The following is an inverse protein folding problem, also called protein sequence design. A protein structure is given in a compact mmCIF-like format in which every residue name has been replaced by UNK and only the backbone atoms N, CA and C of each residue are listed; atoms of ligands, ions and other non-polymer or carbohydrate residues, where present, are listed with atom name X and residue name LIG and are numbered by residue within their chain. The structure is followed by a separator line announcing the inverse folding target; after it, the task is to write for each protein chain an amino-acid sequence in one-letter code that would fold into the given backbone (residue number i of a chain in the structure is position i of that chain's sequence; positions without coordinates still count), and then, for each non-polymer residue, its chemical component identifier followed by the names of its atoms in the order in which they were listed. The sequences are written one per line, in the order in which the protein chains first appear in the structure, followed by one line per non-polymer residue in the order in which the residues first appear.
data_IF_075350447266
#
_entry.id   IF_075350447266
#
_cell.length_a   1.000
_cell.length_b   1.000
_cell.length_c   1.000
_cell.angle_alpha   90.00
_cell.angle_beta   90.00
_cell.angle_gamma   90.00
#
_symmetry.space_group_name_H-M   'P 1'
#
loop_
_entity.id
_entity.type
_entity.pdbx_description
1 polymer ?
#
# COMPACT_ATOMS: atom_id res chain seq x y z
N UNK A 1 28.52 -10.25 10.54
CA UNK A 1 29.01 -8.77 10.55
C UNK A 1 29.68 -8.34 11.82
N UNK A 2 28.87 -7.88 12.93
CA UNK A 2 29.51 -7.57 14.19
C UNK A 2 30.37 -7.86 14.74
N UNK A 3 30.69 -9.04 14.67
CA UNK A 3 32.23 -9.98 15.45
C UNK A 3 33.29 -9.81 14.47
N UNK A 4 32.80 -9.20 13.15
CA UNK A 4 34.41 -8.96 12.44
C UNK A 4 34.73 -7.62 12.89
N UNK A 5 33.81 -6.59 13.20
CA UNK A 5 33.93 -5.41 13.55
C UNK A 5 34.63 -5.64 15.09
N UNK A 6 34.20 -6.59 16.09
CA UNK A 6 35.42 -5.93 16.95
C UNK A 6 36.77 -7.08 16.42
N UNK A 7 37.03 -8.09 15.76
CA UNK A 7 38.00 -8.50 15.18
C UNK A 7 39.22 -7.89 15.59
N UNK A 8 38.89 -6.63 14.46
CA UNK A 8 40.27 -5.94 13.72
C UNK A 8 40.55 -6.23 12.11
N UNK A 9 39.67 -7.41 11.35
CA UNK A 9 39.63 -8.07 10.22
C UNK A 9 39.37 -6.55 9.71
N UNK A 10 40.26 -6.19 8.64
CA UNK A 10 40.05 -5.32 7.18
C UNK A 10 38.61 -5.43 6.61
N UNK A 11 38.09 -4.20 6.41
CA UNK A 11 36.61 -4.27 5.55
C UNK A 11 37.19 -4.38 4.61
N UNK A 12 37.03 -5.66 3.85
CA UNK A 12 37.05 -6.05 2.18
C UNK A 12 35.87 -4.71 1.84
N UNK A 13 36.78 -3.61 0.62
CA UNK A 13 35.65 -2.82 -0.02
C UNK A 13 34.65 -3.84 -1.04
N UNK A 14 33.56 -3.35 -1.07
CA UNK A 14 32.26 -4.13 -2.08
C UNK A 14 32.69 -4.05 -3.91
N UNK A 15 33.56 -2.81 -4.34
CA UNK A 15 34.35 -3.17 -5.38
C UNK A 15 35.38 -4.60 -6.07
N UNK A 16 35.97 -5.16 -4.75
CA UNK A 16 36.52 -6.13 -5.16
C UNK A 16 36.15 -6.88 -5.37
N UNK A 17 34.39 -7.42 -5.38
CA UNK A 17 33.72 -7.93 -6.20
C UNK A 17 32.57 -7.87 -7.09
N UNK A 18 32.14 -6.71 -7.08
CA UNK A 18 31.76 -5.56 -8.21
C UNK A 18 32.56 -4.40 -8.59
N UNK A 19 33.52 -4.06 -9.75
CA UNK A 19 34.57 -3.36 -9.93
C UNK A 19 33.11 -2.02 -10.11
N UNK A 20 31.94 -1.90 -10.79
CA UNK A 20 31.12 -0.67 -10.73
C UNK A 20 30.77 -0.10 -9.70
N UNK A 21 31.04 -0.84 -8.39
CA UNK A 21 30.35 -0.07 -6.61
C UNK A 21 32.08 0.65 -6.36
N UNK A 22 32.91 0.95 -6.70
CA UNK A 22 34.15 1.59 -6.61
C UNK A 22 33.59 3.06 -6.37
N UNK A 23 32.33 3.99 -6.32
CA UNK A 23 32.27 5.22 -6.13
C UNK A 23 31.50 5.46 -4.74
N UNK A 24 31.15 4.02 -4.23
CA UNK A 24 29.97 3.90 -3.16
C UNK A 24 31.53 3.15 -1.52
N UNK A 25 32.38 2.95 -2.35
CA UNK A 25 33.34 2.55 -1.05
C UNK A 25 33.90 2.81 -0.30
N UNK A 26 34.16 4.11 -0.34
CA UNK A 26 34.81 5.28 0.57
C UNK A 26 34.00 5.45 1.89
N UNK A 27 32.20 5.40 1.47
CA UNK A 27 30.91 5.68 1.72
C UNK A 27 30.67 4.68 3.01
N UNK A 28 30.90 3.34 2.36
CA UNK A 28 30.58 2.12 3.29
C UNK A 28 31.81 1.86 4.04
N UNK A 29 33.12 2.11 3.78
CA UNK A 29 33.86 1.85 4.42
C UNK A 29 34.11 2.57 6.20
N UNK A 30 33.61 3.73 5.56
CA UNK A 30 33.46 5.31 6.36
C UNK A 30 32.54 4.60 7.34
N UNK A 31 31.09 4.83 7.09
CA UNK A 31 29.93 4.06 8.11
C UNK A 31 30.38 3.13 8.86
N UNK A 32 31.30 1.90 8.44
CA UNK A 32 31.49 1.00 9.19
C UNK A 32 33.11 1.15 10.32
N UNK A 33 33.27 2.29 10.15
CA UNK A 33 34.74 3.00 10.68
C UNK A 33 34.45 2.97 12.22
N UNK A 34 36.16 2.26 12.88
CA UNK A 34 35.82 1.98 13.96
C UNK A 34 35.77 3.32 14.99
N UNK A 35 35.70 4.30 14.48
CA UNK A 35 36.11 5.51 15.45
C UNK A 35 34.44 6.35 14.44
N UNK A 36 33.45 6.76 16.02
CA UNK A 36 32.66 7.21 15.58
C UNK A 36 32.71 8.64 14.95
N UNK A 37 33.68 9.11 15.62
CA UNK A 37 33.63 10.53 14.76
C UNK A 37 33.92 10.52 13.22
N UNK A 38 34.52 9.19 12.52
CA UNK A 38 34.93 9.60 11.26
C UNK A 38 33.58 8.80 10.70
N UNK A 39 32.17 8.37 11.14
CA UNK A 39 31.34 7.46 10.55
C UNK A 39 30.38 8.76 10.06
N UNK A 40 29.31 9.04 9.22
CA UNK A 40 28.13 10.17 9.39
C UNK A 40 27.20 10.24 10.40
N UNK A 41 27.21 11.47 10.55
CA UNK A 41 26.87 12.04 12.04
C UNK A 41 25.45 11.55 12.02
N UNK A 42 24.39 10.58 10.91
CA UNK A 42 23.10 10.59 11.27
C UNK A 42 22.83 9.37 10.01
N UNK A 43 21.85 8.54 9.98
CA UNK A 43 21.65 7.80 8.71
C UNK A 43 21.04 8.25 8.11
N UNK A 44 20.45 9.33 7.99
CA UNK A 44 20.09 10.30 6.90
C UNK A 44 21.27 11.26 5.83
N UNK A 45 22.46 11.13 6.32
CA UNK A 45 23.62 11.62 6.16
C UNK A 45 24.06 10.81 5.11
N UNK A 46 24.36 9.71 6.09
CA UNK A 46 24.67 7.90 5.09
C UNK A 46 23.47 7.86 4.04
N UNK A 47 22.51 7.71 3.89
CA UNK A 47 21.37 7.27 3.01
C UNK A 47 21.62 8.53 1.88
N UNK A 48 21.67 9.65 2.06
CA UNK A 48 22.30 10.90 0.71
C UNK A 48 23.39 10.35 0.35
N UNK A 49 24.30 10.39 0.97
CA UNK A 49 26.11 10.26 0.46
C UNK A 49 25.81 8.98 -0.47
N UNK A 50 25.50 7.94 0.19
CA UNK A 50 25.27 6.57 -0.59
C UNK A 50 24.33 6.65 -1.42
N UNK A 51 23.26 7.18 -1.87
CA UNK A 51 22.67 7.51 -3.09
C UNK A 51 22.85 8.34 -4.25
N UNK A 52 23.73 9.11 -3.47
CA UNK A 52 24.31 10.21 -4.19
C UNK A 52 25.57 9.26 -4.94
N UNK A 53 26.28 8.56 -4.30
CA UNK A 53 27.41 7.32 -5.03
C UNK A 53 26.84 6.71 -5.92
N UNK A 54 25.63 6.15 -5.37
CA UNK A 54 24.89 5.15 -6.73
C UNK A 54 24.16 5.81 -7.70
N UNK A 55 23.70 6.99 -8.14
CA UNK A 55 23.17 7.72 -9.04
C UNK A 55 24.19 8.00 -10.12
N UNK A 56 25.37 7.84 -9.61
CA UNK A 56 26.32 8.43 -10.51
C UNK A 56 26.35 7.49 -11.51
N UNK A 57 26.31 6.14 -11.34
CA UNK A 57 26.83 4.55 -11.53
C UNK A 57 25.53 4.24 -12.80
N UNK A 58 24.09 4.67 -12.43
CA UNK A 58 23.24 4.58 -13.48
C UNK A 58 22.19 5.97 -13.08
N UNK A 59 22.23 6.94 -13.62
CA UNK A 59 21.43 7.96 -13.84
C UNK A 59 19.48 7.49 -13.30
N UNK A 60 18.72 7.32 -11.85
CA UNK A 60 17.53 6.67 -12.23
C UNK A 60 16.80 7.60 -13.44
N UNK A 61 16.33 6.78 -14.39
CA UNK A 61 15.08 7.54 -14.90
C UNK A 61 14.28 8.71 -14.18
N UNK A 62 14.82 9.94 -14.50
CA UNK A 62 13.75 11.16 -13.42
C UNK A 62 12.71 10.78 -13.52
N UNK A 63 11.92 10.97 -12.25
CA UNK A 63 10.54 10.47 -12.26
C UNK A 63 9.90 11.07 -13.13
N UNK A 64 9.20 11.61 -14.26
CA UNK A 64 8.57 12.61 -14.93
C UNK A 64 7.31 13.33 -14.06
N UNK A 65 7.78 14.58 -13.57
CA UNK A 65 7.88 15.23 -12.14
C UNK A 65 6.49 16.24 -13.20
N UNK A 66 6.44 15.95 -14.36
CA UNK A 66 5.01 16.49 -15.21
C UNK A 66 4.12 15.81 -15.71
N UNK A 67 3.15 15.18 -15.03
CA UNK A 67 1.54 16.07 -15.23
C UNK A 67 0.58 15.00 -14.15
N UNK A 68 0.39 15.63 -13.59
CA UNK A 68 -1.38 15.15 -12.57
C UNK A 68 -2.64 15.64 -13.54
N UNK A 69 -2.40 15.22 -14.58
CA UNK A 69 -3.98 15.00 -15.93
C UNK A 69 -4.62 13.67 -15.64
N UNK A 70 -5.36 13.55 -14.63
CA UNK A 70 -6.67 12.92 -15.15
C UNK A 70 -6.87 12.01 -16.62
N UNK A 71 -5.92 11.26 -16.68
CA UNK A 71 -6.75 10.70 -18.11
C UNK A 71 -7.37 9.40 -17.65
N UNK A 72 -8.84 10.22 -18.13
CA UNK A 72 -9.95 9.30 -18.84
C UNK A 72 -9.48 8.07 -19.16
N UNK A 73 -10.08 7.33 -18.15
CA UNK A 73 -10.19 5.55 -18.69
C UNK A 73 -11.24 5.37 -19.77
N UNK A 74 -10.72 5.36 -20.99
CA UNK A 74 -11.53 4.53 -22.83
C UNK A 74 -11.18 3.52 -21.72
N UNK A 75 -12.61 2.61 -22.15
CA UNK A 75 -12.94 1.17 -21.97
C UNK A 75 -12.28 0.56 -22.91
N UNK A 76 -11.20 -0.43 -22.83
CA UNK A 76 -10.98 -1.37 -23.57
C UNK A 76 -11.43 -2.39 -23.94
N UNK A 77 -11.72 -2.72 -25.34
CA UNK A 77 -12.84 -4.00 -24.91
C UNK A 77 -12.03 -5.02 -25.60
N UNK A 78 -11.11 -5.19 -24.21
CA UNK A 78 -10.53 -6.95 -23.51
C UNK A 78 -11.14 -6.84 -22.23
N UNK A 79 -11.07 -7.70 -21.70
CA UNK A 79 -11.50 -8.42 -20.33
C UNK A 79 -9.66 -8.00 -19.57
N UNK A 80 -9.70 -7.03 -19.45
CA UNK A 80 -8.41 -6.36 -18.96
C UNK A 80 -8.56 -7.23 -17.78
N UNK A 81 -7.28 -7.44 -17.56
CA UNK A 81 -6.60 -8.34 -15.84
C UNK A 81 -6.90 -7.29 -14.42
N UNK A 82 -7.68 -7.48 -13.84
CA UNK A 82 -8.11 -6.44 -12.97
C UNK A 82 -6.53 -5.78 -12.11
N UNK A 83 -6.73 -4.77 -12.09
CA UNK A 83 -5.38 -4.70 -11.00
C UNK A 83 -5.25 -4.30 -9.98
N UNK A 84 -4.65 -3.89 -8.93
CA UNK A 84 -4.51 -3.23 -7.67
C UNK A 84 -3.14 -2.28 -7.48
N UNK A 85 -3.13 -1.07 -7.03
CA UNK A 85 -2.16 -0.37 -6.83
C UNK A 85 -0.90 -0.71 -5.63
N UNK A 86 -0.11 -0.57 -6.36
CA UNK A 86 1.54 -0.92 -5.01
C UNK A 86 1.22 -0.42 -3.84
N UNK A 87 0.88 1.10 -3.75
CA UNK A 87 0.26 1.48 -2.24
C UNK A 87 -0.67 0.38 -1.15
N UNK A 88 -1.43 -0.24 -1.73
CA UNK A 88 -2.15 -1.25 -1.29
C UNK A 88 -0.99 -2.17 -0.70
N UNK A 89 -0.24 -2.96 -1.16
CA UNK A 89 0.73 -3.88 -1.19
C UNK A 89 1.68 -3.29 0.10
N UNK A 90 2.00 -1.90 -0.16
CA UNK A 90 3.15 -1.14 0.63
C UNK A 90 2.35 -0.92 2.19
N UNK A 91 1.11 -1.02 1.75
CA UNK A 91 0.39 -0.37 3.68
C UNK A 91 0.63 -1.69 4.13
N UNK A 92 0.87 -3.05 3.73
CA UNK A 92 0.64 -4.29 4.51
C UNK A 92 1.79 -3.80 5.89
N UNK A 93 2.66 -3.58 5.37
CA UNK A 93 3.53 -2.73 6.86
C UNK A 93 2.66 -1.87 7.71
N UNK A 94 1.94 -1.01 7.20
CA UNK A 94 1.59 -0.35 8.34
C UNK A 94 -0.04 -1.09 9.01
N UNK A 95 -0.21 -1.97 8.63
CA UNK A 95 -1.50 -2.49 8.74
C UNK A 95 -1.23 -3.57 9.83
N UNK A 96 0.24 -4.41 9.77
CA UNK A 96 0.44 -5.48 10.26
C UNK A 96 1.74 -4.98 11.38
N UNK A 97 2.24 -3.54 11.59
CA UNK A 97 3.68 -3.50 11.65
C UNK A 97 4.86 -3.87 11.46
N UNK A 98 6.39 -3.14 11.66
CA UNK A 98 7.60 -3.42 11.12
C UNK A 98 7.79 -5.03 11.40
N UNK A 99 7.60 -5.63 12.74
CA UNK A 99 7.98 -7.10 12.82
C UNK A 99 7.38 -8.20 12.37
N UNK A 100 5.81 -8.07 12.38
CA UNK A 100 4.64 -8.97 11.54
C UNK A 100 4.83 -8.86 10.37
N UNK A 101 5.18 -7.98 9.05
CA UNK A 101 5.60 -7.77 8.10
C UNK A 101 6.72 -8.21 7.34
N UNK A 102 8.19 -8.01 8.64
CA UNK A 102 9.27 -8.78 8.36
C UNK A 102 9.06 -9.99 8.43
N UNK A 103 8.65 -10.96 9.14
CA UNK A 103 8.36 -12.04 9.26
C UNK A 103 7.72 -12.68 8.36
N UNK A 104 6.06 -12.23 7.79
CA UNK A 104 5.93 -12.41 6.67
C UNK A 104 6.43 -12.10 5.08
N UNK A 105 7.61 -11.43 5.39
CA UNK A 105 8.61 -11.39 4.24
C UNK A 105 9.39 -12.16 3.99
N UNK A 106 10.07 -12.85 5.88
CA UNK A 106 10.72 -13.86 5.23
C UNK A 106 10.06 -15.02 5.50
N UNK A 107 8.93 -15.07 5.26
CA UNK A 107 7.97 -16.75 4.85
C UNK A 107 7.87 -16.95 3.70
N UNK A 108 7.65 -15.54 3.28
CA UNK A 108 7.24 -15.30 1.23
C UNK A 108 8.62 -15.53 0.69
N UNK A 109 9.47 -15.53 0.84
CA UNK A 109 10.84 -15.06 0.52
C UNK A 109 10.92 -16.41 -0.67
N UNK A 110 10.78 -17.60 0.11
CA UNK A 110 11.07 -19.09 -1.00
C UNK A 110 9.68 -18.79 -2.24
N UNK A 111 8.80 -19.39 -1.86
CA UNK A 111 7.60 -19.78 -2.21
C UNK A 111 6.87 -18.72 -3.16
N UNK A 112 6.91 -18.17 -2.72
CA UNK A 112 5.80 -16.27 -3.28
C UNK A 112 6.89 -15.31 -3.60
N UNK A 113 8.06 -15.72 -4.55
CA UNK A 113 8.97 -14.63 -4.41
C UNK A 113 8.06 -13.05 -5.02
N UNK A 114 7.09 -12.95 -5.67
CA UNK A 114 6.03 -11.85 -6.26
C UNK A 114 5.38 -11.21 -5.23
N UNK A 115 5.06 -12.20 -4.16
CA UNK A 115 4.85 -11.22 -3.41
C UNK A 115 5.49 -10.41 -2.37
N UNK A 116 6.93 -11.33 -2.16
CA UNK A 116 7.51 -10.82 -1.35
C UNK A 116 7.94 -9.47 -1.99
N UNK A 117 8.97 -9.33 -3.14
CA UNK A 117 8.58 -8.33 -4.41
C UNK A 117 7.51 -7.43 -4.27
N UNK A 118 6.14 -7.60 -4.44
CA UNK A 118 4.95 -7.13 -4.08
C UNK A 118 5.24 -6.34 -2.93
N UNK A 119 5.56 -6.01 -1.58
CA UNK A 119 5.83 -5.74 -0.60
C UNK A 119 6.84 -5.03 -0.44
N UNK A 120 7.94 -5.68 -0.76
CA UNK A 120 9.25 -4.62 -0.65
C UNK A 120 9.57 -3.89 -1.86
N UNK A 121 9.65 -3.76 -2.91
CA UNK A 121 10.27 -2.73 -4.43
C UNK A 121 9.06 -2.13 -4.54
N UNK A 122 7.87 -2.77 -5.28
CA UNK A 122 6.74 -1.73 -5.90
C UNK A 122 6.51 -0.74 -5.32
N UNK A 123 7.26 0.13 -6.74
CA UNK A 123 6.41 1.21 -6.79
C UNK A 123 4.88 1.90 -6.43
N UNK A 124 4.69 2.77 -5.10
CA UNK A 124 3.53 3.09 -4.65
C UNK A 124 2.29 3.06 -5.95
N UNK A 125 2.76 4.00 -6.85
CA UNK A 125 1.89 4.27 -8.38
C UNK A 125 1.57 2.66 -9.15
N UNK A 126 2.67 1.53 -8.96
CA UNK A 126 2.32 1.15 -10.25
C UNK A 126 1.39 0.30 -10.13
N UNK A 127 0.53 -0.31 -10.91
CA UNK A 127 -0.64 -1.16 -11.46
C UNK A 127 0.08 -2.82 -10.78
N UNK A 128 -0.55 -3.89 -9.68
CA UNK A 128 0.00 -4.74 -10.01
C UNK A 128 -1.38 -5.71 -10.55
N UNK A 129 -1.08 -7.32 -10.82
CA UNK A 129 -2.50 -8.35 -10.79
C UNK A 129 -3.02 -8.14 -9.62
N UNK A 130 -4.27 -8.21 -9.47
CA UNK A 130 -5.18 -8.31 -8.22
C UNK A 130 -4.88 -9.81 -8.09
N UNK A 131 -4.66 -10.79 -8.82
CA UNK A 131 -4.80 -11.84 -8.21
C UNK A 131 -3.71 -12.06 -7.32
N UNK A 132 -2.46 -11.47 -7.29
CA UNK A 132 -1.30 -11.07 -6.41
C UNK A 132 -1.93 -10.46 -4.99
N UNK A 133 -2.74 -9.73 -5.00
CA UNK A 133 -3.06 -9.28 -3.93
C UNK A 133 -4.28 -10.44 -2.84
N UNK A 134 -4.78 -11.34 -3.91
CA UNK A 134 -5.95 -11.82 -3.74
C UNK A 134 -4.75 -13.23 -2.55
N UNK A 135 -3.65 -13.86 -3.42
CA UNK A 135 -2.63 -14.50 -3.25
C UNK A 135 -2.29 -14.10 -1.79
N UNK A 136 -1.95 -12.63 -1.54
CA UNK A 136 -1.61 -12.30 -0.48
C UNK A 136 -2.36 -12.73 0.66
N UNK A 137 -3.76 -12.29 0.66
CA UNK A 137 -4.93 -12.61 1.88
C UNK A 137 -4.92 -13.76 1.86
N UNK A 138 -4.68 -14.93 0.85
CA UNK A 138 -4.95 -16.34 1.45
C UNK A 138 -3.57 -16.90 2.02
N UNK A 139 -2.32 -16.44 1.94
CA UNK A 139 -1.27 -16.91 2.11
C UNK A 139 -0.47 -16.20 3.29
N UNK A 140 -0.69 -15.01 3.86
CA UNK A 140 -0.25 -14.31 4.75
C UNK A 140 -1.00 -15.10 6.13
N UNK A 141 -2.21 -15.02 6.34
CA UNK A 141 -2.61 -15.46 7.85
C UNK A 141 -2.44 -16.63 8.67
N UNK A 142 -1.80 -17.93 7.93
CA UNK A 142 -0.67 -18.03 8.62
C UNK A 142 0.60 -17.63 9.21
N UNK A 143 0.74 -16.69 9.12
CA UNK A 143 2.07 -16.30 9.60
C UNK A 143 2.00 -14.78 10.35
N UNK A 144 0.65 -14.23 10.30
CA UNK A 144 0.49 -12.92 10.70
C UNK A 144 -0.21 -12.72 12.16
N UNK A 145 -1.16 -14.00 12.37
CA UNK A 145 -1.82 -13.76 13.90
C UNK A 145 -3.19 -13.11 13.15
N UNK A 146 -3.78 -13.41 12.11
CA UNK A 146 -4.89 -12.61 11.84
C UNK A 146 -5.67 -13.34 11.01
N UNK A 147 -6.99 -13.58 10.27
CA UNK A 147 -7.19 -14.49 9.25
C UNK A 147 -7.50 -13.70 7.70
N UNK A 148 -7.77 -13.95 7.15
CA UNK A 148 -7.34 -13.11 5.44
C UNK A 148 -8.78 -12.04 5.31
N UNK A 149 -9.76 -11.99 5.70
CA UNK A 149 -10.92 -10.91 6.26
C UNK A 149 -10.10 -10.02 7.15
N UNK A 150 -9.88 -10.21 8.08
CA UNK A 150 -9.84 -9.11 9.34
C UNK A 150 -7.98 -8.21 8.61
N UNK A 151 -7.20 -9.01 7.83
CA UNK A 151 -6.23 -8.72 7.51
C UNK A 151 -6.37 -7.71 6.16
N UNK A 152 -7.08 -7.84 5.12
CA UNK A 152 -7.88 -7.49 3.80
C UNK A 152 -8.20 -6.09 4.79
N UNK A 153 -9.33 -5.67 5.58
CA UNK A 153 -10.32 -5.18 6.09
C UNK A 153 -8.38 -3.90 6.44
N UNK A 154 -7.42 -4.49 7.31
CA UNK A 154 -6.71 -3.59 8.43
C UNK A 154 -5.97 -3.08 7.29
N UNK A 155 -5.60 -3.80 6.50
CA UNK A 155 -4.41 -3.17 4.77
C UNK A 155 -5.39 -2.06 3.98
N UNK A 156 -7.17 -2.04 4.44
CA UNK A 156 -7.29 -1.29 3.60
C UNK A 156 -7.92 0.06 4.39
N UNK A 157 -7.63 0.13 5.54
CA UNK A 157 -7.89 0.92 6.49
C UNK A 157 -6.00 1.99 6.70
N UNK A 158 -5.09 0.90 6.75
CA UNK A 158 -3.97 1.56 6.52
C UNK A 158 -3.47 2.01 5.45
N UNK A 159 -3.98 1.61 4.17
CA UNK A 159 -4.16 2.10 2.93
C UNK A 159 -4.56 3.89 2.59
N UNK A 160 -6.22 3.71 3.22
CA UNK A 160 -7.20 5.00 3.12
C UNK A 160 -5.86 5.98 4.06
N UNK A 161 -5.88 5.66 5.49
CA UNK A 161 -5.21 6.38 5.73
C UNK A 161 -3.63 7.46 5.54
N UNK A 162 -3.01 6.27 5.26
CA UNK A 162 -1.83 6.77 4.33
C UNK A 162 -1.99 8.02 2.94
N UNK A 163 -3.13 7.48 2.16
CA UNK A 163 -3.39 8.67 1.17
C UNK A 163 -4.15 9.35 1.35
N UNK A 164 -5.48 9.34 2.15
CA UNK A 164 -6.75 10.19 2.49
C UNK A 164 -5.91 11.39 1.81
N UNK A 165 -5.48 11.92 2.91
CA UNK A 165 -5.10 13.95 2.59
C UNK A 165 -4.49 14.21 0.96
N UNK A 166 -3.99 13.01 0.34
CA UNK A 166 -3.38 13.23 -0.84
C UNK A 166 -4.80 13.51 -1.81
N UNK A 167 -6.19 12.48 -1.72
CA UNK A 167 -7.21 13.16 -2.01
C UNK A 167 -8.31 13.84 -2.12
N UNK A 168 -7.96 13.96 -0.60
CA UNK A 168 -8.71 15.13 -0.62
C UNK A 168 -7.98 16.01 0.60
N UNK A 169 -6.96 17.39 -0.48
CA UNK A 169 -6.78 18.23 0.34
C UNK A 169 -7.31 19.39 0.57
N UNK A 170 -8.67 19.39 0.60
CA UNK A 170 -9.16 20.34 1.49
C UNK A 170 -8.82 19.69 3.16
N UNK A 171 -9.30 20.56 4.13
CA UNK A 171 -9.04 20.44 5.50
C UNK A 171 -9.81 19.17 5.62
N UNK A 172 -9.70 17.65 6.30
CA UNK A 172 -10.20 17.08 6.86
C UNK A 172 -11.63 17.28 7.58
N UNK A 173 -11.27 18.44 8.05
CA UNK A 173 -12.46 18.99 9.19
C UNK A 173 -13.42 19.69 8.36
N UNK A 174 -13.84 19.72 6.97
CA UNK A 174 -14.69 20.29 6.13
C UNK A 174 -15.30 19.05 5.36
N UNK A 175 -14.62 18.15 5.07
CA UNK A 175 -15.21 16.89 4.54
C UNK A 175 -16.42 16.48 5.71
N UNK A 176 -17.91 15.83 4.86
CA UNK A 176 -18.59 15.27 5.28
C UNK A 176 -18.76 14.05 4.67
N UNK A 177 -19.10 13.13 5.55
CA UNK A 177 -18.83 11.78 5.15
C UNK A 177 -19.84 11.45 3.32
N UNK A 178 -21.19 12.31 3.95
CA UNK A 178 -22.02 12.22 1.96
C UNK A 178 -21.13 12.63 1.56
N UNK A 179 -20.16 13.96 1.03
CA UNK A 179 -19.77 14.16 -0.03
C UNK A 179 -18.36 13.08 -0.33
N UNK A 180 -17.86 12.54 1.15
CA UNK A 180 -16.99 11.73 0.49
C UNK A 180 -17.02 10.47 0.06
N UNK A 181 -18.63 9.88 0.54
CA UNK A 181 -18.98 8.54 -0.16
C UNK A 181 -19.66 8.71 -1.65
N UNK A 182 -19.89 10.16 -2.02
CA UNK A 182 -20.13 10.60 -3.40
C UNK A 182 -19.25 10.37 -4.65
N UNK A 183 -18.21 10.89 -3.94
CA UNK A 183 -16.64 10.70 -5.01
C UNK A 183 -16.18 9.22 -4.75
N UNK A 184 -16.92 8.14 -4.65
CA UNK A 184 -15.94 6.65 -4.14
C UNK A 184 -15.72 6.34 -5.37
N UNK A 185 -16.65 6.19 -6.71
CA UNK A 185 -15.79 6.37 -7.86
C UNK A 185 -14.18 6.62 -8.64
N UNK A 186 -14.37 8.23 -7.87
CA UNK A 186 -13.01 8.74 -8.25
C UNK A 186 -11.68 8.14 -6.98
N UNK A 187 -12.55 7.96 -5.60
CA UNK A 187 -11.32 7.18 -4.85
C UNK A 187 -11.28 6.10 -5.18
N UNK A 188 -11.85 5.03 -5.77
CA UNK A 188 -11.32 3.87 -6.03
C UNK A 188 -10.77 3.25 -7.32
N UNK A 189 -11.21 4.30 -8.30
CA UNK A 189 -9.51 4.03 -9.82
C UNK A 189 -8.32 4.36 -8.85
N UNK A 190 -8.17 5.46 -7.71
CA UNK A 190 -7.12 5.74 -7.61
C UNK A 190 -6.59 4.05 -6.94
N UNK A 191 -7.22 3.01 -6.25
CA UNK A 191 -6.41 1.87 -5.71
C UNK A 191 -6.71 0.66 -6.71
N UNK A 192 -7.74 0.49 -7.78
CA UNK A 192 -8.65 -0.78 -8.06
C UNK A 192 -8.55 -0.73 -9.45
N UNK A 193 -8.56 -1.22 -10.90
CA UNK A 193 -9.22 -0.70 -11.80
C UNK A 193 -10.12 -1.79 -12.58
N UNK A 194 -10.44 -2.78 -11.52
CA UNK A 194 -12.01 -3.61 -11.47
C UNK A 194 -13.21 -3.33 -10.82
N UNK A 195 -13.97 -3.74 -10.91
CA UNK A 195 -15.08 -3.33 -10.21
C UNK A 195 -15.69 -1.71 -10.82
N UNK A 196 -17.16 -1.67 -10.87
CA UNK A 196 -17.79 -0.44 -11.00
C UNK A 196 -18.24 -0.06 -9.69
N UNK A 197 -18.05 1.04 -9.20
CA UNK A 197 -18.74 1.48 -7.50
C UNK A 197 -19.34 2.46 -7.97
N UNK A 198 -20.40 2.58 -7.57
CA UNK A 198 -21.52 3.92 -7.27
C UNK A 198 -21.99 3.79 -5.78
N UNK A 199 -22.39 5.11 -5.53
CA UNK A 199 -23.10 5.54 -3.92
C UNK A 199 -24.50 5.94 -4.24
N UNK A 200 -25.44 5.57 -3.25
CA UNK A 200 -26.71 5.80 -3.64
C UNK A 200 -26.94 6.11 -1.84
N UNK A 201 -27.29 7.87 -1.54
CA UNK A 201 -27.53 8.33 -0.09
C UNK A 201 -29.43 8.11 -0.09
N UNK A 202 -28.91 7.19 1.14
CA UNK A 202 -30.65 7.29 1.87
C UNK A 202 -31.00 8.18 2.21
N UNK A 203 -30.44 8.46 3.41
CA UNK A 203 -30.67 9.54 4.83
C UNK A 203 -29.09 10.49 4.92
N UNK A 204 -29.37 11.58 5.70
CA UNK A 204 -27.92 11.92 5.95
C UNK A 204 -27.25 11.25 7.24
N UNK A 205 -27.02 10.15 6.99
CA UNK A 205 -26.19 9.34 8.08
C UNK A 205 -26.08 7.80 7.56
N UNK A 206 -26.26 7.96 6.40
CA UNK A 206 -27.09 5.96 5.75
C UNK A 206 -26.52 6.27 4.12
N UNK A 207 -25.59 5.98 3.37
CA UNK A 207 -25.21 5.29 2.04
C UNK A 207 -25.13 4.34 1.67
N UNK A 208 -25.77 3.71 0.45
CA UNK A 208 -25.46 2.19 -0.23
C UNK A 208 -24.70 2.24 -0.96
N UNK A 209 -23.36 1.38 -0.90
CA UNK A 209 -22.26 1.31 -1.89
C UNK A 209 -22.57 0.98 -2.73
N UNK A 210 -22.92 0.47 -3.64
CA UNK A 210 -23.53 -0.81 -4.77
C UNK A 210 -22.17 -1.16 -5.69
N UNK A 211 -21.60 -2.17 -5.82
CA UNK A 211 -20.43 -2.31 -7.11
C UNK A 211 -20.58 -3.76 -7.47
N UNK A 212 -20.42 -3.64 -8.88
CA UNK A 212 -20.74 -4.63 -9.55
C UNK A 212 -19.39 -5.03 -10.71
N UNK A 213 -19.24 -6.22 -10.87
CA UNK A 213 -18.09 -6.48 -12.00
C UNK A 213 -16.76 -6.71 -10.94
N UNK A 214 -17.02 -7.67 -10.07
CA UNK A 214 -15.93 -7.65 -8.79
C UNK A 214 -15.08 -8.70 -9.13
N UNK A 215 -13.81 -9.11 -8.49
CA UNK A 215 -13.04 -10.75 -8.93
C UNK A 215 -13.92 -11.62 -7.82
N UNK A 216 -15.15 -11.34 -7.62
CA UNK A 216 -16.23 -12.40 -6.61
C UNK A 216 -15.34 -13.34 -5.77
N UNK A 217 -14.23 -12.30 -5.05
CA UNK A 217 -13.54 -13.08 -4.01
C UNK A 217 -13.65 -12.37 -2.09
N UNK A 218 -14.16 -12.82 -1.15
CA UNK A 218 -14.55 -12.51 0.01
C UNK A 218 -13.92 -11.48 0.58
N UNK A 219 -12.51 -12.22 0.83
CA UNK A 219 -11.14 -11.34 1.26
C UNK A 219 -11.62 -9.56 0.45
N UNK A 220 -11.86 -9.47 -0.46
CA UNK A 220 -11.87 -8.15 -1.26
C UNK A 220 -13.31 -7.48 -0.67
N UNK A 221 -14.09 -8.05 -0.13
CA UNK A 221 -15.12 -7.64 0.09
C UNK A 221 -15.22 -6.83 1.59
N UNK A 222 -14.04 -7.70 2.13
CA UNK A 222 -13.80 -7.19 3.24
C UNK A 222 -12.63 -5.87 3.19
N UNK A 223 -11.94 -5.75 2.32
CA UNK A 223 -10.66 -4.55 2.08
C UNK A 223 -11.96 -3.67 1.73
N UNK A 224 -12.85 -3.78 0.93
CA UNK A 224 -14.02 -2.61 0.35
C UNK A 224 -14.73 -2.50 1.90
N UNK A 225 -14.51 -3.05 2.71
CA UNK A 225 -15.51 -2.44 3.65
C UNK A 225 -14.91 -2.11 5.01
N UNK A 226 -13.32 -2.34 4.88
CA UNK A 226 -12.54 -1.41 5.51
C UNK A 226 -11.94 -0.32 4.86
N UNK A 227 -11.96 -0.09 3.48
CA UNK A 227 -11.72 0.96 3.11
C UNK A 227 -13.25 2.56 3.19
N UNK A 228 -14.46 1.81 3.54
CA UNK A 228 -15.88 2.52 3.06
C UNK A 228 -15.60 2.81 4.77
N UNK A 229 -14.99 1.70 5.79
CA UNK A 229 -15.54 2.44 7.19
C UNK A 229 -14.28 3.50 7.35
N UNK A 230 -13.15 3.62 6.88
CA UNK A 230 -11.96 4.43 7.23
C UNK A 230 -12.29 5.54 6.26
N UNK A 231 -12.86 5.77 5.20
CA UNK A 231 -13.15 6.78 4.23
C UNK A 231 -13.81 7.72 5.19
N UNK A 232 -15.51 7.31 5.85
CA UNK A 232 -16.41 7.61 6.34
C UNK A 232 -15.63 8.72 7.87
N UNK A 233 -14.90 7.54 8.71
CA UNK A 233 -14.50 7.96 10.03
C UNK A 233 -13.24 9.56 9.67
N UNK A 234 -12.43 9.47 8.54
CA UNK A 234 -11.63 10.50 8.29
C UNK A 234 -12.09 11.56 7.69
N UNK A 235 -13.35 11.34 7.38
CA UNK A 235 -14.21 12.64 6.79
C UNK A 235 -15.49 13.03 8.04
N UNK A 236 -15.20 12.89 9.39
CA UNK A 236 -15.90 13.19 10.72
C UNK A 236 -17.10 12.62 11.09
N UNK A 237 -17.43 11.17 10.25
CA UNK A 237 -18.08 10.52 10.77
C UNK A 237 -18.24 9.72 11.81
N UNK A 238 -18.82 9.52 12.67
CA UNK A 238 -18.51 8.56 14.15
C UNK A 238 -19.15 7.19 14.44
N UNK A 239 -18.98 6.43 15.27
CA UNK A 239 -19.97 5.57 15.04
C UNK A 239 -20.06 4.67 14.11
N UNK A 240 -19.02 4.41 12.67
CA UNK A 240 -19.44 3.91 11.83
C UNK A 240 -19.78 2.35 11.49
N UNK A 241 -20.29 2.01 11.24
CA UNK A 241 -20.68 0.46 11.01
C UNK A 241 -21.09 0.58 9.12
N UNK A 242 -20.22 -0.83 8.60
CA UNK A 242 -20.43 -0.79 7.04
C UNK A 242 -21.12 -2.51 7.12
N UNK A 243 -21.94 -2.71 6.86
CA UNK A 243 -22.88 -3.97 6.61
C UNK A 243 -22.64 -4.50 5.22
N UNK A 244 -22.67 -5.69 4.50
CA UNK A 244 -22.41 -6.29 3.61
C UNK A 244 -23.50 -7.52 3.38
N UNK A 245 -24.23 -6.22 2.50
CA UNK A 245 -26.07 -7.23 2.41
C UNK A 245 -25.89 -7.94 1.67
N UNK A 246 -25.75 -7.72 0.29
CA UNK A 246 -25.74 -8.50 -1.01
C UNK A 246 -24.02 -8.88 -1.73
N UNK A 247 -23.51 -10.04 -2.25
CA UNK A 247 -22.17 -10.24 -2.44
C UNK A 247 -22.40 -10.78 -4.02
N UNK A 248 -21.50 -10.78 -5.09
CA UNK A 248 -21.25 -11.82 -5.99
C UNK A 248 -20.57 -12.94 -6.11
N UNK A 249 -20.18 -12.70 -4.50
CA UNK A 249 -19.41 -13.53 -4.53
C UNK A 249 -20.05 -15.26 -4.11
N UNK A 250 -21.41 -14.71 -3.75
CA UNK A 250 -22.39 -15.53 -3.05
C UNK A 250 -23.89 -15.74 -4.37
N UNK A 251 -23.36 -15.57 -5.83
CA UNK A 251 -23.96 -15.02 -6.97
C UNK A 251 -25.09 -14.15 -6.72
N UNK A 252 -24.83 -13.01 -5.95
CA UNK A 252 -26.35 -12.03 -5.91
C UNK A 252 -25.72 -11.29 -7.29
N UNK A 253 -26.29 -10.15 -7.86
CA UNK A 253 -26.10 -9.35 -8.95
C UNK A 253 -25.07 -8.04 -8.62
N UNK A 254 -24.79 -8.29 -7.00
CA UNK A 254 -24.05 -6.76 -7.22
C UNK A 254 -23.80 -7.52 -5.59
N UNK A 255 -22.47 -6.53 -5.20
CA UNK A 255 -22.18 -6.27 -3.64
C UNK A 255 -22.66 -4.99 -3.68
N UNK A 256 -23.11 -5.00 -2.06
CA UNK A 256 -24.21 -3.88 -1.53
C UNK A 256 -23.68 -3.93 0.09
N UNK A 257 -22.69 -2.86 0.23
CA UNK A 257 -22.19 -2.29 1.30
C UNK A 257 -23.35 -1.09 1.73
N UNK A 258 -23.82 -1.73 3.07
CA UNK A 258 -24.74 -0.21 3.95
C UNK A 258 -24.09 0.38 4.83
N UNK A 259 -23.38 1.47 4.43
CA UNK A 259 -22.84 2.35 5.87
C UNK A 259 -23.35 3.56 6.01
N UNK A 260 -22.96 3.32 7.50
CA UNK A 260 -24.13 4.04 8.18
C UNK A 260 -22.86 4.57 9.29
N UNK A 261 -23.42 5.74 9.85
CA UNK A 261 -22.73 7.20 10.88
C UNK A 261 -23.33 7.27 11.78
N UNK A 262 -23.08 7.77 13.10
CA UNK A 262 -23.42 9.11 13.91
C UNK A 262 -23.34 10.08 13.68
N UNK A 263 -24.39 11.46 14.16
CA UNK A 263 -23.80 12.56 14.14
C UNK A 263 -22.76 13.03 15.04
N UNK A 264 -22.17 13.71 14.99
CA UNK A 264 -21.50 14.49 16.28
C UNK A 264 -22.42 15.38 16.84
N UNK A 265 -22.35 14.93 18.47
CA UNK A 265 -22.54 15.98 19.11
C UNK A 265 -21.81 17.56 19.01
#
# INVERSE_FOLDING_TARGET
MLQRQCAGEDIVPPSVFHDELEPADHILLRALNRDPSQRPATAGAFARELRGALLALAPLPKPDGARWVANTVMPSRGTAVPKTRGVVFRSVTRALGVREAERLRDALGGEHADLSHALTDTAPLAWLPTDLFIQLLTVAPPHVHRDGSRLARDIARATVRASFRRFFPASSATLVPERTLSAIRNVWSRYQSWGTVSSMPIHASETVVRMTGTPRNPDLCMWTSGLLEQLVVLSGGRSVAVDHEACEARDDDACLFRVMWGRGE
#
